data_IF_729676034462
#
_entry.id   IF_729676034462
#
_cell.length_a   1.000
_cell.length_b   1.000
_cell.length_c   1.000
_cell.angle_alpha   90.00
_cell.angle_beta   90.00
_cell.angle_gamma   90.00
#
_symmetry.space_group_name_H-M   'P 1'
#
loop_
_entity.id
_entity.type
_entity.pdbx_description
1 polymer ?
#
# COMPACT_ATOMS: atom_id res chain seq x y z
N UNK A 1 2.39 16.25 14.48
CA UNK A 1 1.30 15.71 13.23
C UNK A 1 -0.11 15.02 13.67
N UNK A 2 -0.98 15.51 13.30
CA UNK A 2 -2.28 14.37 13.63
C UNK A 2 -2.45 12.89 12.67
N UNK A 3 -3.03 11.80 12.95
CA UNK A 3 -2.96 10.85 12.33
C UNK A 3 -3.45 11.27 10.68
N UNK A 4 -4.95 12.13 10.71
CA UNK A 4 -4.80 12.51 9.42
C UNK A 4 -4.63 13.52 8.63
N UNK A 5 -3.32 14.51 9.15
CA UNK A 5 -2.65 15.14 8.74
C UNK A 5 -1.29 14.28 8.27
N UNK A 6 -1.03 13.21 8.51
CA UNK A 6 -0.28 12.05 8.45
C UNK A 6 -0.82 11.30 7.04
N UNK A 7 -1.66 10.86 7.34
CA UNK A 7 -2.55 9.96 6.11
C UNK A 7 -2.19 10.88 4.85
N UNK A 8 -2.86 11.90 4.88
CA UNK A 8 -3.22 12.88 3.88
C UNK A 8 -2.01 13.24 3.14
N UNK A 9 -0.69 13.58 3.98
CA UNK A 9 0.61 14.06 3.64
C UNK A 9 0.98 12.62 2.89
N UNK A 10 1.28 11.39 3.41
CA UNK A 10 1.91 10.32 2.61
C UNK A 10 0.79 9.78 1.67
N UNK A 11 -0.12 9.84 1.41
CA UNK A 11 -0.94 9.48 0.03
C UNK A 11 -0.64 11.01 -0.87
N UNK A 12 -0.57 11.99 -0.26
CA UNK A 12 -0.05 12.98 -1.46
C UNK A 12 1.10 12.91 -1.86
N UNK A 13 2.32 12.21 -1.14
CA UNK A 13 3.84 11.60 -1.62
C UNK A 13 3.73 10.46 -2.42
N UNK A 14 2.92 9.86 -2.36
CA UNK A 14 2.83 8.92 -3.07
C UNK A 14 2.34 8.73 -4.41
N UNK A 15 1.83 10.26 -5.00
CA UNK A 15 1.06 10.79 -6.07
C UNK A 15 -0.42 10.27 -6.31
N UNK A 16 -0.83 10.13 -5.33
CA UNK A 16 -2.44 9.67 -5.52
C UNK A 16 -3.31 10.87 -6.27
N UNK A 17 -2.80 12.23 -5.89
CA UNK A 17 -3.41 14.04 -6.55
C UNK A 17 -3.04 13.89 -7.75
N UNK A 18 -2.30 13.26 -8.00
CA UNK A 18 -2.00 13.68 -9.62
C UNK A 18 -2.79 12.63 -10.65
N UNK A 19 -3.56 11.63 -10.42
CA UNK A 19 -4.36 11.24 -11.31
C UNK A 19 -5.83 11.81 -10.92
N UNK A 20 -7.08 11.86 -11.81
CA UNK A 20 -8.14 12.52 -11.34
C UNK A 20 -9.16 11.77 -10.86
N UNK A 21 -8.87 10.19 -10.61
CA UNK A 21 -9.98 9.15 -9.76
C UNK A 21 -8.82 8.76 -8.26
N UNK A 22 -7.60 9.35 -8.61
CA UNK A 22 -7.04 9.53 -7.23
C UNK A 22 -7.36 10.38 -6.30
N UNK A 23 -8.14 11.96 -6.97
CA UNK A 23 -8.26 12.73 -5.90
C UNK A 23 -9.94 12.52 -5.44
N UNK A 24 -10.45 11.77 -5.98
CA UNK A 24 -11.38 11.14 -5.01
C UNK A 24 -11.32 10.75 -3.62
N UNK A 25 -10.05 10.01 -3.23
CA UNK A 25 -9.42 9.90 -2.16
C UNK A 25 -9.62 10.71 -1.44
N UNK A 26 -9.86 12.40 -1.34
CA UNK A 26 -9.64 13.30 -1.07
C UNK A 26 -10.46 13.85 -0.52
N UNK A 27 -11.78 13.80 -1.64
CA UNK A 27 -13.01 14.50 -1.38
C UNK A 27 -13.65 13.76 -1.04
N UNK A 28 -14.40 12.41 -0.82
CA UNK A 28 -14.69 11.07 -0.48
C UNK A 28 -14.30 11.23 1.15
N UNK A 29 -14.85 11.72 1.91
CA UNK A 29 -14.72 12.05 3.39
C UNK A 29 -15.16 9.92 4.07
N UNK A 30 -15.52 9.29 3.44
CA UNK A 30 -16.15 7.77 3.74
C UNK A 30 -14.55 7.57 3.77
N UNK A 31 -13.73 7.40 1.83
CA UNK A 31 -12.89 6.81 1.52
C UNK A 31 -11.66 7.44 2.48
N UNK A 32 -11.49 8.77 2.32
CA UNK A 32 -10.41 9.02 3.48
C UNK A 32 -10.06 8.50 4.89
N UNK A 33 -11.04 8.80 5.12
CA UNK A 33 -11.56 7.73 7.02
C UNK A 33 -11.06 6.25 6.50
N UNK A 34 -11.70 5.24 5.61
CA UNK A 34 -10.66 4.44 5.53
C UNK A 34 -9.15 4.12 5.64
N UNK A 35 -9.29 5.06 4.58
CA UNK A 35 -7.45 5.16 4.50
C UNK A 35 -6.46 5.83 6.02
N UNK A 36 -7.40 6.51 6.72
CA UNK A 36 -7.08 6.85 8.28
C UNK A 36 -7.00 5.74 9.33
N UNK A 37 -7.93 4.60 8.75
CA UNK A 37 -7.90 3.41 9.49
C UNK A 37 -6.80 2.10 9.00
N UNK A 38 -6.52 2.14 7.96
CA UNK A 38 -5.39 1.59 7.49
C UNK A 38 -4.19 2.03 8.26
N UNK A 39 -4.16 3.41 8.32
CA UNK A 39 -2.65 3.81 8.79
C UNK A 39 -2.53 3.52 10.46
N UNK A 40 -3.96 3.35 10.74
CA UNK A 40 -3.81 2.90 12.64
C UNK A 40 -3.76 1.39 12.02
N UNK A 41 -4.21 0.51 11.64
CA UNK A 41 -3.95 -1.29 11.34
C UNK A 41 -2.84 -1.20 11.17
N UNK A 42 -1.90 -0.98 10.31
CA UNK A 42 -0.42 -0.36 10.09
C UNK A 42 0.18 -0.34 11.13
N UNK A 43 0.05 1.03 12.07
CA UNK A 43 0.59 0.96 13.33
C UNK A 43 0.66 0.13 14.72
N UNK A 44 -0.60 -0.99 13.88
CA UNK A 44 -0.56 -1.90 15.06
C UNK A 44 0.08 -3.02 15.07
N UNK A 45 0.94 -2.96 14.06
CA UNK A 45 1.61 -4.25 13.12
C UNK A 45 1.10 -6.13 13.16
N UNK A 46 -0.73 -5.47 12.93
CA UNK A 46 -1.40 -6.62 12.80
C UNK A 46 -1.88 -6.97 11.25
N UNK A 47 -1.58 -8.11 10.70
CA UNK A 47 -1.49 -8.23 8.96
C UNK A 47 -3.04 -8.50 8.85
N UNK A 48 -3.51 -9.10 9.73
CA UNK A 48 -5.17 -9.59 9.57
C UNK A 48 -5.89 -8.00 9.84
N UNK A 49 -5.41 -7.56 10.77
CA UNK A 49 -6.23 -5.82 10.75
C UNK A 49 -5.72 -4.92 9.79
N UNK A 50 -4.77 -5.52 9.31
CA UNK A 50 -4.20 -4.53 7.67
C UNK A 50 -5.48 -4.98 6.72
N UNK A 51 -5.14 -6.44 6.39
CA UNK A 51 -5.94 -6.84 5.38
C UNK A 51 -7.62 -6.75 5.20
N UNK A 52 -8.07 -7.03 6.43
CA UNK A 52 -9.44 -6.53 6.57
C UNK A 52 -10.04 -4.80 6.20
N UNK A 53 -8.87 -3.78 6.49
CA UNK A 53 -8.37 -2.59 6.06
C UNK A 53 -9.24 -2.29 4.89
N UNK A 54 -8.18 -3.34 3.69
CA UNK A 54 -7.87 -3.26 2.54
C UNK A 54 -8.99 -3.81 1.99
N UNK A 55 -9.94 -4.50 2.71
CA UNK A 55 -11.24 -5.45 2.10
C UNK A 55 -12.13 -4.40 2.30
N UNK A 56 -12.32 -3.40 3.43
CA UNK A 56 -13.45 -2.86 3.25
C UNK A 56 -12.91 -1.66 2.29
N UNK A 57 -11.46 -1.10 1.92
CA UNK A 57 -11.76 0.07 1.23
C UNK A 57 -11.82 -0.93 -0.27
N UNK A 58 -11.65 -1.76 -0.77
CA UNK A 58 -11.99 -2.78 -1.87
C UNK A 58 -13.38 -2.79 -2.03
N UNK A 59 -14.55 -3.44 -1.24
CA UNK A 59 -15.47 -3.23 -0.86
C UNK A 59 -16.26 -1.83 -1.59
N UNK A 60 -16.23 -0.89 -0.89
CA UNK A 60 -16.25 0.29 -0.84
C UNK A 60 -15.82 1.00 -2.29
N UNK A 61 -14.71 1.03 -2.80
CA UNK A 61 -14.32 1.22 -4.12
C UNK A 61 -15.21 0.61 -5.57
N UNK A 62 -15.48 -0.67 -4.80
CA UNK A 62 -16.60 -1.82 -6.16
C UNK A 62 -17.99 -0.96 -5.88
N UNK A 63 -18.37 -0.76 -4.67
CA UNK A 63 -19.53 0.26 -4.45
C UNK A 63 -19.79 1.40 -5.48
N UNK A 64 -18.78 2.28 -5.45
CA UNK A 64 -18.46 3.70 -5.98
C UNK A 64 -18.33 3.53 -7.34
N UNK A 65 -18.69 2.06 -8.02
CA UNK A 65 -17.83 1.89 -9.24
C UNK A 65 -16.25 2.04 -10.14
N UNK A 66 -15.79 2.23 -9.12
CA UNK A 66 -14.31 2.76 -9.39
C UNK A 66 -13.31 1.23 -8.22
N UNK A 67 -13.42 0.06 -8.67
CA UNK A 67 -12.52 -0.83 -8.29
C UNK A 67 -10.73 -1.09 -8.13
N UNK A 68 -10.40 0.11 -9.29
CA UNK A 68 -8.89 0.30 -9.52
C UNK A 68 -7.94 0.94 -8.67
N UNK A 69 -9.11 2.24 -7.40
CA UNK A 69 -8.96 2.86 -6.47
C UNK A 69 -8.10 2.26 -5.45
N UNK A 70 -8.35 0.92 -5.58
CA UNK A 70 -7.57 -0.31 -4.44
C UNK A 70 -5.95 -0.88 -4.33
N UNK A 71 -5.69 0.20 -5.58
CA UNK A 71 -4.49 -0.32 -5.87
C UNK A 71 -3.31 1.15 -4.64
N UNK A 72 -3.84 2.43 -4.89
CA UNK A 72 -3.80 3.08 -3.73
C UNK A 72 -3.33 2.65 -2.36
N UNK A 73 -4.09 1.82 -2.01
CA UNK A 73 -3.97 1.12 -0.39
C UNK A 73 -2.41 0.23 -0.59
N UNK A 74 -2.32 -0.40 -1.39
CA UNK A 74 -1.05 -1.37 -1.61
C UNK A 74 -0.15 0.09 -1.91
N UNK A 75 -0.15 0.95 -2.88
CA UNK A 75 1.30 1.72 -2.99
C UNK A 75 1.07 2.68 -1.33
N UNK A 76 -0.05 2.47 -0.65
CA UNK A 76 0.15 3.24 0.86
C UNK A 76 1.19 2.77 1.64
N UNK A 77 0.68 1.01 1.67
CA UNK A 77 1.30 0.13 2.83
C UNK A 77 3.05 0.26 2.15
N UNK A 78 3.24 -0.03 0.59
CA UNK A 78 4.09 -0.49 -0.10
C UNK A 78 5.32 0.41 0.31
N UNK A 79 4.91 2.18 -0.42
CA UNK A 79 5.63 2.99 -0.43
C UNK A 79 6.00 3.49 1.03
N UNK A 80 6.27 2.59 2.04
CA UNK A 80 6.33 3.57 3.53
C UNK A 80 8.28 2.72 3.68
N UNK A 81 8.30 3.03 5.35
CA UNK A 81 9.40 2.07 5.79
C UNK A 81 9.56 0.77 5.65
N UNK A 82 8.18 -0.01 5.00
CA UNK A 82 7.81 -1.20 5.07
C UNK A 82 8.84 -1.84 3.58
N UNK A 83 9.10 -0.86 2.41
CA UNK A 83 9.79 -1.18 1.85
C UNK A 83 11.51 -1.13 1.85
N UNK A 84 12.33 -2.16 1.52
CA UNK A 84 13.78 -2.05 1.50
C UNK A 84 14.03 -1.25 0.27
N UNK A 85 15.38 -0.71 0.82
CA UNK A 85 15.93 0.68 0.53
C UNK A 85 16.76 -0.47 -0.73
N UNK A 86 17.18 -1.35 -0.08
CA UNK A 86 18.33 -2.40 -1.15
C UNK A 86 18.13 -3.97 -0.62
N UNK A 87 17.73 -4.31 -1.59
CA UNK A 87 17.70 -5.72 -1.99
C UNK A 87 18.53 -6.58 -2.58
N UNK A 88 19.66 -7.24 -1.67
CA UNK A 88 20.84 -7.97 -2.31
C UNK A 88 20.48 -9.11 -2.94
N UNK A 89 21.58 -9.81 -4.00
CA UNK A 89 21.32 -10.75 -4.41
C UNK A 89 21.33 -11.77 -3.29
N UNK A 90 20.30 -12.90 -3.80
CA UNK A 90 20.17 -13.75 -2.81
C UNK A 90 21.21 -14.83 -3.05
N UNK A 91 21.16 -15.38 -2.11
CA UNK A 91 23.04 -16.37 -1.93
C UNK A 91 22.33 -17.52 -1.88
N UNK A 92 22.89 -18.88 -2.48
CA UNK A 92 22.47 -19.63 -2.48
C UNK A 92 23.60 -20.68 -1.45
N UNK A 93 22.61 -21.30 -0.45
CA UNK A 93 23.22 -21.83 1.22
C UNK A 93 23.96 -23.02 0.39
N UNK A 94 24.60 -23.44 1.17
CA UNK A 94 25.46 -25.48 1.21
C UNK A 94 24.34 -26.44 0.58
N UNK A 95 23.19 -26.19 1.58
CA UNK A 95 21.85 -27.07 1.43
C UNK A 95 21.05 -26.79 0.26
N UNK A 96 21.22 -25.96 -0.53
CA UNK A 96 20.59 -25.63 -1.30
C UNK A 96 19.19 -24.70 -1.14
N UNK A 97 19.31 -23.95 -0.22
CA UNK A 97 18.24 -22.93 0.05
C UNK A 97 18.49 -21.52 -0.60
N UNK A 98 17.88 -20.15 -0.92
CA UNK A 98 18.09 -19.63 -0.91
C UNK A 98 17.50 -18.57 0.26
N UNK A 99 19.01 -17.65 0.50
CA UNK A 99 18.56 -16.59 1.28
C UNK A 99 18.96 -15.38 0.92
N UNK A 100 17.54 -14.14 0.90
CA UNK A 100 17.14 -13.08 0.65
C UNK A 100 17.78 -12.11 1.95
N UNK A 101 18.68 -11.07 1.31
CA UNK A 101 19.30 -10.19 2.30
C UNK A 101 18.27 -8.82 1.91
N UNK A 102 17.38 -7.80 2.75
CA UNK A 102 17.20 -6.55 2.56
C UNK A 102 17.51 -5.89 3.58
N UNK A 103 17.82 -4.56 3.48
CA UNK A 103 18.09 -3.80 4.56
C UNK A 103 17.15 -2.82 4.48
N UNK A 104 16.47 -2.18 5.32
CA UNK A 104 15.70 -1.28 5.78
C UNK A 104 15.80 -0.14 6.05
N UNK A 105 15.42 1.11 5.94
CA UNK A 105 15.53 2.12 6.73
C UNK A 105 15.33 2.50 8.18
N UNK A 106 14.69 1.60 8.73
CA UNK A 106 14.60 0.80 10.25
C UNK A 106 14.68 -0.36 11.06
N UNK A 107 14.75 -0.58 11.92
CA UNK A 107 14.97 -2.05 12.25
C UNK A 107 13.19 -2.78 12.15
N UNK A 108 12.94 -3.74 11.55
CA UNK A 108 11.18 -3.93 11.26
C UNK A 108 11.01 -5.58 12.31
N UNK A 109 9.75 -5.28 12.57
CA UNK A 109 9.39 -6.70 13.01
C UNK A 109 8.78 -7.72 12.10
N UNK A 110 8.67 -8.90 12.00
CA UNK A 110 8.13 -9.75 11.42
C UNK A 110 7.02 -9.36 10.33
N UNK A 111 5.94 -9.30 11.19
CA UNK A 111 4.75 -8.34 10.74
C UNK A 111 4.97 -7.75 9.89
N UNK A 112 5.33 -6.54 10.17
CA UNK A 112 5.68 -5.12 9.20
C UNK A 112 6.12 -5.85 8.03
N UNK A 113 7.23 -6.96 7.96
CA UNK A 113 7.92 -7.55 6.65
C UNK A 113 6.95 -7.82 5.91
N UNK A 114 5.77 -9.02 6.68
CA UNK A 114 5.04 -9.69 5.70
C UNK A 114 3.66 -8.98 5.57
N UNK A 115 4.02 -7.67 5.90
CA UNK A 115 2.77 -6.47 5.72
C UNK A 115 3.25 -5.81 4.17
N UNK A 116 4.68 -5.55 4.46
CA UNK A 116 5.59 -5.08 3.37
C UNK A 116 5.24 -5.80 2.08
N UNK A 117 5.77 -7.16 2.23
CA UNK A 117 5.72 -8.32 1.23
C UNK A 117 5.04 -8.69 0.40
N UNK A 118 3.47 -8.78 1.36
CA UNK A 118 2.09 -8.70 1.12
C UNK A 118 1.37 -7.68 0.10
N UNK A 119 1.65 -6.58 0.58
CA UNK A 119 0.99 -5.08 -0.25
C UNK A 119 2.03 -5.29 -1.66
N UNK A 120 3.44 -5.41 -1.54
CA UNK A 120 4.04 -6.12 -2.49
C UNK A 120 3.44 -6.40 -3.95
N UNK A 121 3.28 -7.61 -3.37
CA UNK A 121 2.37 -8.61 -4.09
C UNK A 121 0.94 -8.53 -5.00
N UNK A 122 0.58 -7.95 -3.70
CA UNK A 122 -0.97 -7.00 -4.60
C UNK A 122 -0.98 -5.90 -5.07
N UNK A 123 0.64 -5.49 -5.03
CA UNK A 123 0.90 -4.05 -5.78
C UNK A 123 1.04 -4.91 -7.41
N UNK A 124 1.89 -5.44 -7.14
CA UNK A 124 2.56 -5.77 -8.70
C UNK A 124 1.05 -6.83 -9.34
N UNK A 125 0.13 -7.54 -8.90
CA UNK A 125 -1.05 -8.42 -8.75
C UNK A 125 -1.73 -7.41 -9.69
N UNK A 126 -1.72 -5.95 -9.42
CA UNK A 126 -2.81 -5.21 -9.94
C UNK A 126 -2.33 -4.22 -10.43
N UNK A 127 -0.95 -3.95 -11.15
CA UNK A 127 -0.26 -2.58 -11.37
C UNK A 127 -0.83 -2.52 -12.79
N UNK A 128 -0.66 -3.45 -13.92
CA UNK A 128 -0.47 -3.07 -15.07
C UNK A 128 -1.89 -3.07 -15.44
N UNK A 129 -3.05 -3.03 -14.86
CA UNK A 129 -4.50 -2.71 -15.09
C UNK A 129 -4.79 -1.40 -14.49
N UNK A 130 -4.69 -1.55 -13.32
CA UNK A 130 -5.52 -0.57 -12.80
C UNK A 130 -4.27 0.55 -12.88
N UNK A 131 -2.91 1.02 -13.19
CA UNK A 131 -2.58 2.01 -12.94
C UNK A 131 -2.67 2.21 -15.16
N UNK A 132 -3.07 1.57 -15.44
CA UNK A 132 -3.91 1.84 -16.69
C UNK A 132 -5.10 2.82 -16.72
N UNK A 133 -5.59 1.89 -16.12
CA UNK A 133 -7.23 2.63 -16.37
C UNK A 133 -7.06 4.01 -15.25
N UNK A 134 -6.03 4.51 -14.64
CA UNK A 134 -5.87 5.08 -13.81
C UNK A 134 -5.96 6.69 -14.84
N UNK A 135 -4.27 5.95 -15.57
CA UNK A 135 -3.71 6.68 -17.03
C UNK A 135 -4.78 7.12 -17.73
N UNK A 136 -5.57 6.43 -18.10
CA UNK A 136 -6.74 6.82 -19.19
C UNK A 136 -7.64 7.52 -19.02
N UNK A 137 -8.01 8.03 -17.41
CA UNK A 137 -9.00 8.90 -16.95
C UNK A 137 -7.89 10.33 -16.77
N UNK A 138 -7.05 10.50 -16.98
CA UNK A 138 -6.59 11.86 -17.32
C UNK A 138 -6.55 12.44 -18.96
N UNK A 139 -7.17 11.53 -19.73
CA UNK A 139 -7.56 12.20 -21.11
C UNK A 139 -8.88 12.62 -21.10
#
# INVERSE_FOLDING_TARGET
MSIYEFTRKKLKTHGVQNSHDGRIIFSDKRLFLMFVRLERARRFEDIVIVQKAVNEIASYCKSIGKPHLIIFSFMYLRFSDLTPHITHRGEVLSDGDIRYVKDYTRRLSQEEVAIGEWALSMFEKYERFFLRVIARGEE
#
